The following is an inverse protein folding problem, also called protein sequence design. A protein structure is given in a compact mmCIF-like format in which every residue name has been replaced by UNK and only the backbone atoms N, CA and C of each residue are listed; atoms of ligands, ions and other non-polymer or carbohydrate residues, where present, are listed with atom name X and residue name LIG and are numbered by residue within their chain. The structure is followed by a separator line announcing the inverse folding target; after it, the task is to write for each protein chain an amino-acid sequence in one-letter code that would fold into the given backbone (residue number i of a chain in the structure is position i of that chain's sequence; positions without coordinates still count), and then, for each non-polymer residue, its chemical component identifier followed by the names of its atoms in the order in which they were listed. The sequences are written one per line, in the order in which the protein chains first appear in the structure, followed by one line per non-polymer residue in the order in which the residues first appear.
data_IF_223339448317
#
_entry.id   IF_223339448317
#
_cell.length_a   1.000
_cell.length_b   1.000
_cell.length_c   1.000
_cell.angle_alpha   90.00
_cell.angle_beta   90.00
_cell.angle_gamma   90.00
#
_symmetry.space_group_name_H-M   'P 1'
#
loop_
_entity.id
_entity.type
_entity.pdbx_description
1 polymer ?
#
# COMPACT_ATOMS: atom_id res chain seq x y z
N UNK A 1 37.78 12.01 25.78
CA UNK A 1 37.42 13.08 25.00
C UNK A 1 36.90 12.84 23.42
N UNK A 2 35.27 12.51 23.96
CA UNK A 2 34.60 12.39 22.50
C UNK A 2 33.19 12.74 23.16
N UNK A 3 32.50 13.91 23.47
CA UNK A 3 31.59 14.11 23.62
C UNK A 3 30.77 13.76 22.47
N UNK A 4 29.84 12.69 22.45
CA UNK A 4 28.81 12.81 21.24
C UNK A 4 27.58 14.05 21.56
N UNK A 5 27.93 14.84 20.43
CA UNK A 5 27.12 15.50 20.36
C UNK A 5 25.23 14.80 20.25
N UNK A 6 24.58 15.30 21.04
CA UNK A 6 23.32 14.77 21.29
C UNK A 6 22.45 15.20 19.80
N UNK A 7 22.67 14.70 19.30
CA UNK A 7 22.08 15.25 17.48
C UNK A 7 19.90 16.11 18.61
N UNK A 8 19.34 16.78 18.08
CA UNK A 8 18.60 17.18 18.56
C UNK A 8 17.40 16.88 17.37
N UNK A 9 16.37 16.92 17.94
CA UNK A 9 15.18 16.01 17.05
C UNK A 9 14.37 17.41 15.95
N UNK A 10 15.00 18.11 16.04
CA UNK A 10 15.07 19.61 14.90
C UNK A 10 16.09 19.01 13.53
N UNK A 11 17.31 18.36 14.15
CA UNK A 11 18.41 18.76 13.54
C UNK A 11 18.30 17.19 12.51
N UNK A 12 18.01 16.20 13.33
CA UNK A 12 17.64 14.82 12.83
C UNK A 12 16.82 14.66 11.92
N UNK A 13 15.16 15.52 12.12
CA UNK A 13 14.30 14.92 11.24
C UNK A 13 13.63 16.38 10.48
N UNK A 14 14.55 17.45 10.64
CA UNK A 14 13.69 18.81 9.87
C UNK A 14 13.89 18.86 8.61
N UNK A 15 14.93 17.80 7.86
CA UNK A 15 14.35 17.84 6.55
C UNK A 15 13.64 17.29 6.18
N UNK A 16 13.42 15.81 6.81
CA UNK A 16 12.25 15.23 6.46
C UNK A 16 10.65 15.85 6.69
N UNK A 17 10.84 16.40 7.99
CA UNK A 17 9.29 17.36 8.33
C UNK A 17 9.16 18.56 7.37
N UNK A 18 10.27 19.00 6.80
CA UNK A 18 9.82 20.20 5.97
C UNK A 18 9.93 19.90 4.45
N UNK A 19 10.19 18.47 3.85
CA UNK A 19 10.17 17.81 2.55
C UNK A 19 7.99 17.40 2.83
N UNK A 20 7.88 16.88 3.77
CA UNK A 20 6.45 16.46 4.04
C UNK A 20 5.69 17.13 4.15
N UNK A 21 5.67 18.37 4.79
CA UNK A 21 5.08 19.54 4.18
C UNK A 21 4.90 20.44 3.70
N UNK A 22 5.62 20.45 3.09
CA UNK A 22 5.60 21.01 1.79
C UNK A 22 4.38 20.53 -0.02
N UNK A 23 4.97 19.22 1.16
CA UNK A 23 3.90 17.96 -0.05
C UNK A 23 2.53 18.36 0.40
N UNK A 24 2.38 17.77 1.80
CA UNK A 24 0.73 18.07 2.77
C UNK A 24 0.13 19.45 2.14
N UNK A 25 0.87 20.44 2.13
CA UNK A 25 0.12 21.67 1.51
C UNK A 25 -0.17 22.36 0.50
N UNK A 26 0.32 21.32 -0.55
CA UNK A 26 -0.02 21.18 -2.08
C UNK A 26 -1.56 20.38 -2.39
N UNK A 27 -1.64 19.04 -1.64
CA UNK A 27 -2.55 17.92 -1.69
C UNK A 27 -3.61 18.31 -0.76
N UNK A 28 -3.46 18.85 0.42
CA UNK A 28 -4.97 19.25 1.05
C UNK A 28 -5.24 20.26 0.76
N UNK A 29 -5.02 21.47 -0.14
CA UNK A 29 -5.76 22.18 -0.17
C UNK A 29 -7.13 22.32 -0.45
N UNK A 30 -8.26 23.10 0.33
CA UNK A 30 -10.01 22.64 0.10
C UNK A 30 -10.02 23.37 -1.55
N UNK A 31 -9.42 24.14 -2.09
CA UNK A 31 -9.67 24.28 -3.57
C UNK A 31 -9.12 23.12 -4.12
N UNK A 32 -8.08 22.57 -4.01
CA UNK A 32 -7.94 21.14 -5.01
C UNK A 32 -9.05 20.54 -5.07
N UNK A 33 -9.66 20.19 -3.34
CA UNK A 33 -10.61 19.01 -3.31
C UNK A 33 -12.13 19.27 -3.91
N UNK A 34 -11.97 20.52 -3.72
CA UNK A 34 -13.40 21.16 -4.26
C UNK A 34 -13.32 21.24 -5.49
N UNK A 35 -12.37 21.30 -6.17
CA UNK A 35 -12.32 20.98 -7.58
C UNK A 35 -12.46 19.90 -8.72
N UNK A 36 -11.98 18.54 -7.70
CA UNK A 36 -12.20 17.22 -7.69
C UNK A 36 -13.72 17.01 -7.76
N UNK A 37 -14.31 17.21 -6.52
CA UNK A 37 -15.73 17.04 -6.19
C UNK A 37 -16.30 17.68 -7.31
N UNK A 38 -16.43 18.79 -8.05
CA UNK A 38 -16.96 19.34 -8.65
C UNK A 38 -16.42 19.24 -9.89
N UNK A 39 -15.50 17.99 -10.38
CA UNK A 39 -15.15 17.88 -11.94
C UNK A 39 -16.38 16.80 -12.89
N UNK A 40 -17.00 17.72 -13.61
CA UNK A 40 -18.07 17.01 -14.58
C UNK A 40 -18.01 15.68 -14.67
N UNK A 41 -16.49 15.29 -14.96
CA UNK A 41 -16.25 13.47 -15.73
C UNK A 41 -14.71 13.37 -15.22
N UNK A 42 -13.92 12.50 -15.58
CA UNK A 42 -13.26 11.36 -14.90
C UNK A 42 -11.97 12.07 -15.71
N UNK A 43 -11.95 12.67 -16.53
CA UNK A 43 -11.34 13.62 -17.54
C UNK A 43 -10.57 14.64 -16.82
N UNK A 44 -11.79 15.71 -16.47
CA UNK A 44 -11.57 17.05 -16.22
C UNK A 44 -11.12 16.04 -14.32
N UNK A 45 -11.25 15.84 -13.69
CA UNK A 45 -10.76 15.09 -12.77
C UNK A 45 -9.33 14.81 -12.65
N UNK A 46 -8.97 13.76 -13.30
CA UNK A 46 -7.70 13.25 -13.69
C UNK A 46 -6.52 14.50 -14.31
N UNK A 47 -7.29 15.67 -15.08
CA UNK A 47 -6.15 16.84 -15.10
C UNK A 47 -6.27 18.00 -13.79
N UNK A 48 -7.30 17.59 -12.61
CA UNK A 48 -6.98 18.24 -11.71
C UNK A 48 -5.50 17.71 -10.87
N UNK A 49 -5.47 16.27 -11.25
CA UNK A 49 -4.30 15.51 -10.79
C UNK A 49 -2.60 16.13 -10.68
N UNK A 50 -2.83 16.30 -12.19
CA UNK A 50 -1.71 16.94 -13.01
C UNK A 50 -1.19 18.49 -12.21
N UNK A 51 -1.92 19.29 -11.59
CA UNK A 51 -1.25 20.24 -10.78
C UNK A 51 -0.64 19.79 -9.29
N UNK A 52 -0.55 18.69 -9.26
CA UNK A 52 -0.57 18.28 -7.77
C UNK A 52 0.86 16.97 -7.84
N UNK A 53 1.67 16.95 -8.94
CA UNK A 53 2.33 15.87 -8.91
C UNK A 53 2.11 14.41 -9.24
N UNK A 54 0.76 14.11 -9.65
CA UNK A 54 0.75 13.02 -10.18
C UNK A 54 1.01 12.65 -11.66
N UNK A 55 2.05 13.50 -12.14
CA UNK A 55 2.27 13.67 -14.05
C UNK A 55 2.19 11.86 -14.34
N UNK A 56 3.08 11.42 -13.67
CA UNK A 56 2.92 9.85 -14.20
C UNK A 56 1.67 9.17 -14.19
N UNK A 57 0.62 9.34 -13.43
CA UNK A 57 -0.66 8.82 -13.14
C UNK A 57 -1.70 9.69 -14.70
N UNK A 58 -1.85 11.02 -14.79
CA UNK A 58 -2.07 11.94 -15.88
C UNK A 58 -1.45 11.28 -17.15
N UNK A 59 -0.06 11.04 -17.46
CA UNK A 59 0.72 10.56 -18.71
C UNK A 59 -0.57 9.27 -18.96
N UNK A 60 0.00 8.04 -17.58
CA UNK A 60 -0.86 6.67 -18.27
C UNK A 60 -2.22 6.57 -18.52
N UNK A 61 -3.21 7.84 -17.21
CA UNK A 61 -4.28 7.92 -18.46
C UNK A 61 -4.33 8.42 -19.76
N UNK A 62 -3.95 9.98 -19.72
CA UNK A 62 -4.11 10.16 -21.42
C UNK A 62 -3.20 9.54 -22.01
N UNK A 63 -2.47 8.35 -22.32
CA UNK A 63 -2.14 6.89 -22.98
C UNK A 63 -3.20 5.77 -23.00
N UNK A 64 -4.21 6.23 -22.31
CA UNK A 64 -4.91 4.58 -22.26
C UNK A 64 -6.39 4.73 -22.14
N UNK A 65 -6.70 5.79 -21.53
CA UNK A 65 -7.61 5.78 -20.85
C UNK A 65 -8.66 4.99 -20.01
N UNK A 66 -7.79 4.34 -19.48
CA UNK A 66 -8.02 2.95 -18.76
C UNK A 66 -7.52 3.59 -17.05
N UNK A 67 -8.94 3.41 -16.26
CA UNK A 67 -8.80 4.08 -14.83
C UNK A 67 -8.20 3.00 -13.70
N UNK A 68 -8.29 1.84 -14.31
CA UNK A 68 -7.07 0.62 -13.45
C UNK A 68 -5.70 0.58 -13.41
N UNK A 69 -5.41 1.21 -15.18
CA UNK A 69 -4.11 2.18 -14.84
C UNK A 69 -3.48 2.99 -14.03
N UNK A 70 -4.26 4.18 -14.41
CA UNK A 70 -4.07 5.24 -13.38
C UNK A 70 -4.04 4.91 -11.92
N UNK A 71 -5.63 4.44 -11.09
CA UNK A 71 -4.71 3.64 -9.66
C UNK A 71 -3.48 2.79 -9.73
N UNK A 72 -3.25 2.39 -10.45
CA UNK A 72 -2.11 1.43 -10.28
C UNK A 72 -1.09 2.83 -10.05
N UNK A 73 -0.66 3.52 -10.84
CA UNK A 73 0.74 4.50 -10.80
C UNK A 73 0.02 5.42 -9.43
N UNK A 74 -1.31 5.58 -8.98
CA UNK A 74 -1.04 6.26 -7.91
C UNK A 74 -0.83 5.49 -6.38
N UNK A 75 -1.29 4.17 -6.73
CA UNK A 75 -1.01 3.42 -5.56
C UNK A 75 0.48 2.99 -5.53
N UNK A 76 1.73 3.09 -7.01
CA UNK A 76 2.88 3.14 -6.79
C UNK A 76 3.55 4.50 -6.56
N UNK A 77 2.77 4.92 -6.95
CA UNK A 77 3.12 6.70 -6.21
C UNK A 77 2.92 6.59 -4.53
N UNK A 78 1.73 6.26 -3.92
CA UNK A 78 1.96 5.59 -2.57
C UNK A 78 3.37 5.05 -1.66
N UNK A 79 3.02 4.18 -2.65
CA UNK A 79 4.81 2.99 -2.22
C UNK A 79 5.79 4.16 -2.08
N UNK A 80 6.41 4.55 -3.49
CA UNK A 80 7.23 5.16 -3.22
C UNK A 80 7.73 6.51 -2.25
N UNK A 81 6.07 7.25 -1.78
CA UNK A 81 6.27 8.19 -0.27
C UNK A 81 6.50 7.35 0.64
N UNK A 82 6.30 6.27 0.88
CA UNK A 82 7.13 5.32 1.98
C UNK A 82 8.32 5.09 1.70
N UNK A 83 8.93 4.78 0.78
CA UNK A 83 10.20 4.30 0.83
C UNK A 83 10.84 5.15 0.62
N UNK A 84 10.58 6.59 0.24
CA UNK A 84 11.60 8.03 0.37
C UNK A 84 11.17 8.41 1.51
N UNK A 85 10.43 8.47 2.38
CA UNK A 85 10.43 8.80 3.82
C UNK A 85 11.37 7.65 4.89
N UNK A 86 10.72 6.54 4.59
CA UNK A 86 11.85 5.11 5.57
C UNK A 86 13.26 5.39 5.23
N UNK A 87 13.98 5.96 3.78
CA UNK A 87 15.30 6.17 3.41
C UNK A 87 15.76 7.56 4.06
N UNK A 88 15.52 8.51 4.26
CA UNK A 88 15.57 9.12 5.25
C UNK A 88 14.93 9.37 6.75
N UNK A 89 14.81 8.26 7.19
CA UNK A 89 14.85 8.15 8.83
C UNK A 89 15.49 6.92 9.41
N UNK A 90 15.74 6.81 10.84
CA UNK A 90 16.97 5.94 11.70
C UNK A 90 16.56 5.76 12.70
N UNK A 91 16.41 4.59 13.08
CA UNK A 91 16.30 4.15 14.87
C UNK A 91 14.60 3.45 14.62
N UNK A 92 14.09 4.19 16.04
CA UNK A 92 12.56 3.98 16.36
C UNK A 92 11.41 4.08 15.36
N UNK A 93 11.54 5.79 15.03
CA UNK A 93 10.93 6.25 13.80
C UNK A 93 11.46 5.62 12.26
N UNK A 94 12.72 4.50 11.72
CA UNK A 94 12.46 4.07 10.67
C UNK A 94 11.56 3.21 10.78
N UNK A 95 12.15 1.98 11.78
CA UNK A 95 11.02 1.10 12.33
C UNK A 95 9.21 1.04 12.31
N UNK A 96 8.60 2.12 12.77
CA UNK A 96 7.34 2.66 12.79
C UNK A 96 7.02 2.88 11.36
N UNK A 97 7.82 3.45 10.29
CA UNK A 97 7.45 4.16 9.13
C UNK A 97 7.66 2.90 8.40
N UNK A 98 8.53 1.96 8.50
CA UNK A 98 8.58 1.03 7.97
C UNK A 98 7.32 -0.41 8.04
N UNK A 99 6.81 -0.41 9.17
CA UNK A 99 5.44 -0.79 9.40
C UNK A 99 4.33 -0.19 9.06
N UNK A 100 4.05 0.84 9.40
CA UNK A 100 3.02 1.86 8.49
C UNK A 100 3.12 1.64 6.77
N UNK A 101 4.22 1.24 6.33
CA UNK A 101 4.38 0.54 4.55
C UNK A 101 3.54 -0.93 4.61
N UNK A 102 3.19 -1.45 5.83
CA UNK A 102 2.65 -2.70 5.82
C UNK A 102 0.94 -2.48 4.79
N UNK A 103 0.28 -1.37 5.34
CA UNK A 103 -0.88 -0.91 5.09
C UNK A 103 -1.01 -1.37 3.01
N UNK A 104 -0.08 -0.76 2.60
CA UNK A 104 -0.59 -0.56 1.16
C UNK A 104 -0.03 -2.41 0.64
N UNK A 105 0.89 -2.61 1.22
CA UNK A 105 1.33 -4.34 1.02
C UNK A 105 -0.02 -5.03 1.68
N UNK A 106 -0.86 -4.89 2.60
CA UNK A 106 -2.23 -5.46 3.12
C UNK A 106 -3.52 -5.67 2.02
N UNK A 107 -3.39 -4.07 1.44
CA UNK A 107 -4.08 -3.45 0.36
C UNK A 107 -4.19 -4.22 -1.19
N UNK A 108 -2.73 -4.71 -1.10
CA UNK A 108 -2.30 -5.48 -2.87
C UNK A 108 -2.83 -7.29 -2.12
N UNK A 109 -2.92 -7.38 -1.06
CA UNK A 109 -2.83 -8.77 -0.22
C UNK A 109 -3.87 -9.11 -1.02
N UNK A 110 -5.13 -8.28 -0.17
CA UNK A 110 -6.52 -8.22 -0.27
C UNK A 110 -6.74 -7.94 -1.62
N UNK A 111 -6.11 -7.22 -2.37
CA UNK A 111 -6.64 -7.44 -4.29
C UNK A 111 -6.07 -8.33 -5.02
N UNK A 112 -5.08 -9.17 -4.53
CA UNK A 112 -5.01 -10.50 -5.38
C UNK A 112 -5.85 -11.73 -4.71
N UNK A 113 -6.08 -11.73 -3.04
CA UNK A 113 -7.00 -12.51 -2.69
C UNK A 113 -8.06 -12.56 -3.32
N UNK A 114 -8.77 -11.01 -3.69
CA UNK A 114 -10.29 -11.50 -4.19
C UNK A 114 -10.06 -11.41 -5.79
N UNK A 115 -8.94 -10.98 -6.28
CA UNK A 115 -8.77 -11.90 -7.72
C UNK A 115 -9.02 -13.34 -7.91
N UNK A 116 -7.75 -14.20 -7.23
CA UNK A 116 -7.95 -15.43 -6.71
C UNK A 116 -9.49 -15.73 -6.31
N UNK A 117 -9.88 -15.41 -5.07
CA UNK A 117 -11.27 -16.01 -5.23
C UNK A 117 -12.35 -15.80 -6.45
N UNK A 118 -12.33 -14.79 -6.85
CA UNK A 118 -12.64 -14.35 -8.30
C UNK A 118 -12.71 -15.27 -9.23
N UNK A 119 -11.19 -15.95 -9.22
CA UNK A 119 -11.05 -16.95 -10.11
C UNK A 119 -11.32 -18.47 -10.22
N UNK A 120 -11.35 -18.92 -8.94
CA UNK A 120 -11.04 -20.33 -8.31
C UNK A 120 -12.16 -20.74 -7.77
N UNK A 121 -12.83 -20.08 -6.82
CA UNK A 121 -13.87 -19.94 -5.98
C UNK A 121 -15.19 -19.51 -6.90
N UNK A 122 -15.50 -18.60 -7.41
CA UNK A 122 -16.38 -17.68 -7.99
C UNK A 122 -16.64 -18.30 -9.93
N UNK A 123 -15.34 -19.15 -10.22
CA UNK A 123 -15.42 -18.90 -11.93
C UNK A 123 -15.55 -17.88 -13.19
N UNK A 124 -14.84 -16.64 -12.23
CA UNK A 124 -15.05 -15.77 -13.29
C UNK A 124 -13.45 -15.24 -13.48
N UNK A 125 -13.33 -15.07 -14.95
CA UNK A 125 -12.40 -14.27 -15.76
C UNK A 125 -11.53 -13.44 -14.87
N UNK A 126 -10.55 -13.58 -14.92
CA UNK A 126 -9.40 -13.01 -14.06
C UNK A 126 -8.67 -12.00 -14.89
N UNK A 127 -8.49 -12.44 -15.87
CA UNK A 127 -7.41 -12.36 -17.10
C UNK A 127 -6.92 -10.54 -16.82
N UNK A 128 -7.53 -9.64 -17.76
CA UNK A 128 -6.22 -8.20 -17.50
C UNK A 128 -6.39 -7.47 -16.04
N UNK A 129 -6.98 -8.44 -15.31
CA UNK A 129 -6.81 -7.50 -13.60
C UNK A 129 -5.70 -7.94 -13.08
N UNK A 130 -5.08 -8.96 -13.60
CA UNK A 130 -3.46 -9.86 -12.59
C UNK A 130 -2.45 -8.64 -13.51
N UNK A 131 -2.10 -7.39 -13.98
CA UNK A 131 -1.49 -6.69 -14.27
C UNK A 131 -1.52 -5.47 -13.68
N UNK A 132 -2.73 -4.96 -13.27
CA UNK A 132 -3.07 -3.87 -12.12
C UNK A 132 -1.96 -4.50 -10.53
N UNK A 133 -2.10 -5.78 -10.40
CA UNK A 133 -1.17 -5.98 -9.14
C UNK A 133 0.29 -5.28 -8.69
N UNK A 134 0.40 -4.66 -8.16
CA UNK A 134 1.95 -4.21 -7.87
C UNK A 134 2.48 -5.52 -7.13
N UNK A 135 3.56 -5.79 -7.84
CA UNK A 135 4.47 -7.08 -7.57
C UNK A 135 6.39 -6.60 -7.47
N UNK A 136 6.49 -5.39 -7.42
CA UNK A 136 7.70 -5.30 -6.25
C UNK A 136 7.39 -5.37 -4.70
N UNK A 137 8.29 -5.63 -4.13
CA UNK A 137 8.31 -5.42 -2.48
C UNK A 137 8.13 -4.20 -1.86
N UNK A 138 7.09 -4.17 -0.85
CA UNK A 138 6.15 -2.95 -0.43
C UNK A 138 7.15 -3.32 0.87
N UNK A 139 6.88 -3.69 1.58
CA UNK A 139 7.34 -4.39 2.86
C UNK A 139 7.60 -5.65 3.17
N UNK A 140 7.35 -6.82 2.96
CA UNK A 140 8.01 -8.36 2.98
C UNK A 140 8.48 -8.38 1.44
N UNK A 141 9.02 -9.56 1.44
CA UNK A 141 9.09 -10.06 -0.21
C UNK A 141 8.23 -11.14 -0.56
N UNK A 142 7.29 -11.07 -1.14
CA UNK A 142 6.00 -12.03 -1.48
C UNK A 142 6.24 -12.24 -2.58
N UNK A 143 6.00 -13.64 -3.08
CA UNK A 143 6.32 -13.97 -4.81
C UNK A 143 4.61 -13.85 -4.91
N UNK A 144 4.47 -12.55 -5.56
CA UNK A 144 3.76 -11.79 -5.88
C UNK A 144 2.85 -13.24 -7.16
N UNK A 145 3.66 -13.89 -7.97
CA UNK A 145 3.55 -15.00 -9.37
C UNK A 145 2.98 -15.98 -8.99
N UNK A 146 3.29 -16.09 -7.49
CA UNK A 146 2.91 -17.32 -7.19
C UNK A 146 1.62 -17.54 -6.47
N UNK A 147 1.56 -16.49 -5.67
CA UNK A 147 0.11 -15.96 -5.14
C UNK A 147 -0.94 -15.56 -5.64
N UNK A 148 -0.52 -14.94 -7.27
CA UNK A 148 -1.76 -14.70 -8.29
C UNK A 148 -2.33 -16.14 -9.04
N UNK A 149 -1.04 -17.15 -8.81
CA UNK A 149 -1.40 -18.56 -9.63
C UNK A 149 -1.84 -19.61 -8.91
N UNK A 150 -2.24 -19.04 -7.76
CA UNK A 150 -2.20 -20.55 -6.57
C UNK A 150 -3.51 -21.00 -6.92
N UNK A 151 -3.64 -22.28 -6.98
CA UNK A 151 -5.08 -23.14 -7.11
C UNK A 151 -5.61 -23.16 -6.38
N UNK A 152 -4.90 -23.64 -5.31
CA UNK A 152 -5.71 -24.19 -3.56
C UNK A 152 -5.06 -23.46 -2.83
N UNK A 153 -5.96 -23.00 -1.24
CA UNK A 153 -5.88 -22.38 -0.46
C UNK A 153 -4.32 -22.65 0.20
N UNK A 154 -3.67 -23.91 0.12
CA UNK A 154 -2.93 -24.32 0.62
C UNK A 154 -1.59 -23.73 0.35
N UNK A 155 -1.42 -23.23 -1.47
CA UNK A 155 -0.48 -22.66 -2.14
C UNK A 155 -0.66 -20.97 -1.59
N UNK A 156 -1.40 -20.75 -1.19
CA UNK A 156 -1.67 -19.39 -0.91
C UNK A 156 -0.76 -19.45 0.44
N UNK A 157 -1.46 -20.42 1.32
CA UNK A 157 0.01 -20.43 3.22
C UNK A 157 0.95 -20.66 2.83
N UNK A 158 1.56 -21.37 1.20
CA UNK A 158 2.67 -21.47 1.53
C UNK A 158 3.49 -20.33 1.08
N UNK A 159 2.76 -19.25 0.85
CA UNK A 159 3.30 -17.64 -0.13
C UNK A 159 3.58 -17.39 1.11
N UNK A 160 3.14 -17.21 2.46
CA UNK A 160 2.75 -16.68 3.45
C UNK A 160 3.86 -16.98 4.63
N UNK A 161 4.50 -18.43 4.21
CA UNK A 161 4.49 -19.17 5.65
C UNK A 161 5.87 -18.48 6.39
N UNK A 162 6.63 -17.66 5.73
CA UNK A 162 7.92 -17.40 5.96
C UNK A 162 7.70 -16.09 6.62
N UNK A 163 6.33 -15.19 6.48
CA UNK A 163 6.03 -14.07 6.41
C UNK A 163 5.45 -13.45 7.65
N UNK A 164 5.46 -12.06 8.20
CA UNK A 164 4.16 -12.05 9.53
C UNK A 164 3.13 -12.04 8.94
N UNK A 165 2.55 -12.49 8.09
CA UNK A 165 1.19 -12.55 7.26
C UNK A 165 0.64 -13.93 7.81
N UNK A 166 2.00 -14.92 7.84
CA UNK A 166 1.83 -16.36 7.84
C UNK A 166 0.72 -16.84 9.19
N UNK A 167 0.51 -15.79 10.11
CA UNK A 167 -0.24 -16.46 11.53
C UNK A 167 -1.52 -15.97 10.89
N UNK A 168 -2.28 -15.17 10.05
CA UNK A 168 -3.35 -15.08 9.38
C UNK A 168 -3.46 -15.95 8.37
N UNK A 169 -3.30 -16.70 7.51
CA UNK A 169 -3.70 -17.78 6.51
C UNK A 169 -3.32 -18.93 7.56
N UNK A 170 -2.34 -19.47 8.57
CA UNK A 170 -2.18 -20.89 8.78
C UNK A 170 -3.20 -20.96 10.11
N UNK A 171 -3.98 -20.06 10.65
CA UNK A 171 -5.05 -20.28 11.71
C UNK A 171 -6.29 -20.31 10.87
N UNK A 172 -6.51 -20.04 9.79
CA UNK A 172 -7.70 -20.10 8.54
C UNK A 172 -8.29 -21.11 8.26
N UNK A 173 -9.86 -21.44 8.65
CA UNK A 173 -9.63 -22.65 7.32
C UNK A 173 -10.14 -22.43 6.05
N UNK A 174 -9.80 -23.34 4.99
CA UNK A 174 -10.05 -23.40 3.61
C UNK A 174 -11.22 -22.72 2.96
N UNK A 175 -10.77 -21.06 2.60
CA UNK A 175 -11.64 -20.18 2.36
C UNK A 175 -12.73 -21.22 1.02
N UNK A 176 -14.40 -20.85 1.36
CA UNK A 176 -15.03 -21.48 0.58
C UNK A 176 -16.33 -20.61 -0.23
N UNK A 177 -17.11 -20.82 -0.70
CA UNK A 177 -18.24 -19.92 -1.49
C UNK A 177 -18.57 -19.09 -0.02
N UNK A 178 -19.15 -20.29 0.99
CA UNK A 178 -19.80 -19.39 1.94
C UNK A 178 -18.83 -18.44 3.07
N UNK A 179 -17.67 -18.69 3.16
CA UNK A 179 -17.24 -17.87 4.56
C UNK A 179 -16.58 -16.44 3.61
N UNK A 180 -16.36 -16.56 2.60
CA UNK A 180 -16.07 -15.26 1.38
C UNK A 180 -14.87 -15.15 2.40
N UNK A 181 -13.71 -13.92 1.79
CA UNK A 181 -12.50 -13.64 2.35
C UNK A 181 -12.81 -12.19 3.33
N UNK A 182 -13.98 -12.23 4.15
CA UNK A 182 -14.32 -10.68 4.73
C UNK A 182 -13.10 -11.26 6.47
N UNK A 183 -13.23 -12.49 6.59
CA UNK A 183 -12.47 -12.61 7.84
C UNK A 183 -11.01 -12.94 7.83
N UNK A 184 -10.33 -12.93 6.62
CA UNK A 184 -9.07 -13.04 6.45
C UNK A 184 -8.60 -11.73 5.81
N UNK A 185 -9.43 -10.94 5.60
CA UNK A 185 -9.06 -9.60 5.31
C UNK A 185 -9.06 -8.69 6.57
N UNK A 186 -9.99 -9.14 7.75
CA UNK A 186 -10.03 -8.35 8.72
C UNK A 186 -9.18 -9.16 9.81
N UNK A 187 -8.67 -10.21 9.84
CA UNK A 187 -7.56 -10.33 9.84
C UNK A 187 -6.06 -9.90 9.76
N UNK A 188 -5.82 -9.70 8.63
CA UNK A 188 -5.16 -8.85 7.71
C UNK A 188 -5.40 -7.76 8.62
N UNK A 189 -6.13 -6.77 8.76
CA UNK A 189 -6.49 -5.03 9.04
C UNK A 189 -5.87 -5.63 10.83
N UNK A 190 -6.66 -6.57 11.58
CA UNK A 190 -6.19 -6.72 12.93
C UNK A 190 -4.83 -6.96 13.33
N UNK A 191 -4.04 -7.28 12.17
CA UNK A 191 -2.23 -7.74 12.27
C UNK A 191 -1.59 -6.56 11.97
N UNK A 192 -1.90 -5.40 11.42
CA UNK A 192 -1.59 -4.21 10.88
C UNK A 192 -1.51 -3.32 12.02
N UNK A 193 -2.58 -3.29 12.66
CA UNK A 193 -3.14 -2.49 13.77
C UNK A 193 -2.60 -2.78 15.02
N UNK A 194 -2.69 -4.16 15.15
CA UNK A 194 -1.42 -4.47 15.84
C UNK A 194 -0.39 -4.38 16.00
N UNK A 195 0.72 -4.36 15.09
CA UNK A 195 1.66 -3.99 14.80
C UNK A 195 2.32 -2.65 15.13
N UNK A 196 1.48 -2.01 14.55
CA UNK A 196 1.56 -0.22 14.32
C UNK A 196 1.32 0.31 15.81
N UNK A 197 0.27 -0.49 16.64
CA UNK A 197 0.37 0.21 18.11
C UNK A 197 1.52 -0.33 19.19
N UNK A 198 1.97 -1.52 18.82
CA UNK A 198 3.47 -2.01 19.47
C UNK A 198 4.56 -0.98 18.95
N UNK A 199 4.54 -0.89 17.26
CA UNK A 199 5.86 -0.02 17.38
C UNK A 199 5.47 1.81 17.81
N UNK A 200 4.48 1.85 17.89
CA UNK A 200 4.33 3.41 18.23
C UNK A 200 4.15 3.56 19.54
N UNK A 201 4.12 2.92 20.67
CA UNK A 201 4.83 2.69 22.11
C UNK A 201 6.23 2.13 22.21
N UNK A 202 7.10 2.37 21.20
CA UNK A 202 8.77 2.05 21.10
C UNK A 202 8.94 3.40 20.54
N UNK A 203 8.13 4.66 20.13
CA UNK A 203 8.68 5.53 19.45
C UNK A 203 8.55 6.58 20.51
N UNK A 204 10.21 7.07 21.51
CA UNK A 204 10.91 7.97 22.34
C UNK A 204 10.42 9.25 21.88
#
# INVERSE_FOLDING_TARGET
MTEVMKKTAVSEYGYINAKLRARISKILTDEFKNNLINSENIESAVQVLSSQGWDSAVEKWNSTGDIQNLEFELFKNHIENYRMVIKNTDGSLHNFINILSMKPEIENIKTVLRLWFGSRIKNRPIGYRSSYVFRERIYENIDWNLLINSIMYDDINAVFKNTVYGSVFSSQKVVDSNDGLFTIETNLDRLYYSSILKASNELK
#
